data_IF_240484355521
#
_entry.id   IF_240484355521
#
_cell.length_a   1.000
_cell.length_b   1.000
_cell.length_c   1.000
_cell.angle_alpha   90.00
_cell.angle_beta   90.00
_cell.angle_gamma   90.00
#
_symmetry.space_group_name_H-M   'P 1'
#
loop_
_entity.id
_entity.type
_entity.pdbx_description
1 polymer ?
#
# COMPACT_ATOMS: atom_id res chain seq x y z
N UNK A 1 -11.14 31.70 -51.63
CA UNK A 1 -12.38 31.73 -51.34
C UNK A 1 -13.06 30.57 -51.13
N UNK A 2 -13.95 30.10 -50.19
CA UNK A 2 -14.73 28.98 -50.22
C UNK A 2 -14.17 27.51 -49.95
N UNK A 3 -14.23 26.59 -49.53
CA UNK A 3 -15.29 26.27 -48.27
C UNK A 3 -14.70 25.57 -47.78
N UNK A 4 -14.90 25.28 -46.02
CA UNK A 4 -14.58 24.60 -45.38
C UNK A 4 -15.73 23.39 -45.24
N UNK A 5 -14.99 22.09 -45.42
CA UNK A 5 -15.76 20.84 -44.42
C UNK A 5 -15.61 20.43 -43.60
N UNK A 6 -16.49 20.23 -42.86
CA UNK A 6 -16.11 19.94 -41.40
C UNK A 6 -16.44 18.65 -41.29
N UNK A 7 -15.42 17.33 -41.13
CA UNK A 7 -15.74 16.11 -41.12
C UNK A 7 -16.01 16.18 -39.44
N UNK A 8 -16.76 16.35 -39.31
CA UNK A 8 -17.48 15.38 -37.88
C UNK A 8 -17.54 13.72 -37.90
N UNK A 9 -15.97 13.45 -38.14
CA UNK A 9 -16.49 11.58 -37.15
C UNK A 9 -16.50 11.43 -35.63
N UNK A 10 -17.37 11.32 -35.36
CA UNK A 10 -17.43 10.78 -33.97
C UNK A 10 -16.75 9.49 -33.97
N UNK A 11 -15.41 9.48 -33.46
CA UNK A 11 -14.57 8.06 -33.36
C UNK A 11 -14.92 7.81 -31.71
N UNK A 12 -15.53 7.33 -31.56
CA UNK A 12 -16.07 6.49 -29.69
C UNK A 12 -14.88 6.34 -29.36
N UNK A 13 -15.32 6.63 -27.89
CA UNK A 13 -14.77 5.67 -27.17
C UNK A 13 -13.19 4.90 -26.47
N UNK A 14 -12.16 5.80 -26.29
CA UNK A 14 -11.42 5.32 -24.62
C UNK A 14 -11.83 6.18 -23.78
N UNK A 15 -12.59 5.62 -22.55
CA UNK A 15 -11.90 5.96 -21.06
C UNK A 15 -10.79 5.36 -20.96
N UNK A 16 -9.42 6.31 -20.92
CA UNK A 16 -8.40 6.30 -20.19
C UNK A 16 -8.93 5.47 -18.97
N UNK A 17 -8.73 4.29 -18.71
CA UNK A 17 -8.91 3.46 -17.44
C UNK A 17 -7.55 4.03 -16.76
N UNK A 18 -7.71 5.22 -15.75
CA UNK A 18 -6.89 5.61 -15.32
C UNK A 18 -6.57 4.41 -14.47
N UNK A 19 -5.51 3.19 -14.48
CA UNK A 19 -5.24 2.47 -13.26
C UNK A 19 -5.44 2.94 -11.85
N UNK A 20 -6.43 2.93 -11.18
CA UNK A 20 -6.42 3.41 -9.77
C UNK A 20 -5.36 2.90 -8.92
N UNK A 21 -4.38 3.76 -8.82
CA UNK A 21 -3.53 3.72 -8.23
C UNK A 21 -3.96 3.86 -6.70
N UNK A 22 -3.88 2.32 -6.48
CA UNK A 22 -4.09 1.73 -4.75
C UNK A 22 -3.36 2.56 -3.83
N UNK A 23 -3.19 3.95 -4.01
CA UNK A 23 -2.31 4.45 -2.44
C UNK A 23 -3.43 4.28 -1.71
N UNK A 24 -3.34 3.26 -0.85
CA UNK A 24 -3.59 3.09 0.50
C UNK A 24 -3.12 4.10 1.25
N UNK A 25 -3.46 5.25 1.34
CA UNK A 25 -2.87 6.36 2.12
C UNK A 25 -3.45 6.18 3.51
N UNK A 26 -3.77 5.12 4.16
CA UNK A 26 -3.95 4.14 5.17
C UNK A 26 -3.83 3.05 5.58
N UNK A 27 -2.59 2.59 5.05
CA UNK A 27 -1.52 0.94 5.15
C UNK A 27 -0.51 1.59 6.49
N UNK A 28 -0.68 0.37 7.38
CA UNK A 28 0.61 0.73 8.30
C UNK A 28 1.56 -0.09 7.66
N UNK A 29 2.66 0.74 8.12
CA UNK A 29 3.70 -0.44 7.74
C UNK A 29 4.09 -1.42 8.68
N UNK A 30 4.49 -2.82 7.77
CA UNK A 30 4.57 -3.83 8.54
C UNK A 30 6.52 -3.70 9.53
N UNK A 31 7.37 -3.49 8.54
CA UNK A 31 8.42 -2.84 8.84
C UNK A 31 8.96 -1.46 8.86
N UNK A 32 9.95 -1.64 9.65
CA UNK A 32 10.54 0.04 10.06
C UNK A 32 11.88 0.38 9.98
N UNK A 33 12.49 1.71 9.87
CA UNK A 33 14.14 1.48 9.91
C UNK A 33 14.69 1.56 11.25
N UNK A 34 13.73 1.71 12.45
CA UNK A 34 14.53 2.19 13.75
C UNK A 34 13.52 1.62 15.00
N UNK A 35 14.07 1.11 15.60
CA UNK A 35 13.42 0.35 16.56
C UNK A 35 12.08 1.15 17.21
N UNK A 36 12.44 2.46 17.30
CA UNK A 36 11.75 3.78 17.97
C UNK A 36 10.37 3.71 17.17
N UNK A 37 10.10 3.64 15.96
CA UNK A 37 9.30 3.70 15.40
C UNK A 37 8.63 2.55 15.04
N UNK A 38 9.26 1.51 15.19
CA UNK A 38 8.18 0.05 15.34
C UNK A 38 7.67 -0.08 16.60
N UNK A 39 8.36 0.55 17.68
CA UNK A 39 7.83 0.50 19.05
C UNK A 39 6.42 1.24 19.20
N UNK A 40 6.28 2.49 18.50
CA UNK A 40 5.67 3.63 18.50
C UNK A 40 4.48 2.99 17.64
N UNK A 41 4.47 2.20 16.66
CA UNK A 41 3.66 1.06 15.45
C UNK A 41 3.13 0.23 16.48
N UNK A 42 3.12 -0.44 17.34
CA UNK A 42 3.15 -1.47 18.26
C UNK A 42 2.20 -1.69 18.91
N UNK A 43 1.59 -0.32 19.65
CA UNK A 43 -0.11 -0.19 19.31
C UNK A 43 -1.24 -0.51 18.71
N UNK A 44 -0.61 -0.09 17.54
CA UNK A 44 -1.54 -0.40 16.49
C UNK A 44 -2.28 -2.10 15.97
N UNK A 45 -0.87 -2.84 16.71
CA UNK A 45 -1.12 -3.79 16.28
C UNK A 45 -1.65 -4.59 17.67
N UNK A 46 -2.09 -3.83 18.47
CA UNK A 46 -2.21 -4.81 19.72
C UNK A 46 -1.68 -5.45 20.41
N UNK A 47 -0.04 -4.86 20.45
CA UNK A 47 1.39 -5.74 21.08
C UNK A 47 2.02 -4.82 21.79
N UNK A 48 3.51 -4.99 21.88
CA UNK A 48 4.04 -3.93 22.82
C UNK A 48 5.89 -4.23 22.46
N UNK A 49 6.46 -3.51 22.22
CA UNK A 49 8.08 -3.81 21.87
C UNK A 49 8.05 -4.03 20.78
N UNK A 50 9.64 -3.65 19.71
CA UNK A 50 9.60 -4.37 18.65
C UNK A 50 11.14 -5.42 18.47
N UNK A 51 11.10 -5.77 17.62
CA UNK A 51 12.12 -6.81 17.26
C UNK A 51 12.84 -6.41 15.56
N UNK A 52 13.98 -6.86 15.42
CA UNK A 52 14.83 -6.43 14.88
C UNK A 52 14.71 -8.28 13.99
N UNK A 53 14.39 -7.89 12.19
CA UNK A 53 14.41 -8.57 11.29
C UNK A 53 15.28 -8.21 10.09
N UNK A 54 16.13 -8.70 10.12
CA UNK A 54 17.33 -8.58 9.13
C UNK A 54 18.19 -6.78 9.46
N UNK A 55 17.67 -5.83 8.66
CA UNK A 55 18.26 -4.47 8.63
C UNK A 55 16.87 -3.52 8.88
N UNK A 56 15.89 -4.21 9.09
CA UNK A 56 15.08 -3.64 9.55
C UNK A 56 13.98 -4.09 11.06
N UNK A 57 13.21 -3.21 11.53
CA UNK A 57 12.16 -4.21 12.82
C UNK A 57 11.13 -3.68 12.23
N UNK A 58 10.65 -4.99 13.15
CA UNK A 58 8.99 -4.69 13.22
C UNK A 58 8.29 -4.56 14.41
N UNK A 59 7.16 -4.40 14.59
CA UNK A 59 5.70 -3.85 15.62
C UNK A 59 5.74 -5.34 16.06
N UNK A 60 5.77 -4.92 17.54
CA UNK A 60 5.36 -6.43 18.34
C UNK A 60 7.48 -7.14 19.29
N UNK A 61 7.42 -7.61 20.24
CA UNK A 61 8.65 -7.97 20.67
C UNK A 61 8.57 -9.74 20.20
N UNK A 62 7.76 -10.18 19.88
CA UNK A 62 7.60 -11.64 19.56
C UNK A 62 6.40 -11.65 18.34
N UNK A 63 6.74 -12.69 17.43
CA UNK A 63 5.35 -13.15 16.54
C UNK A 63 4.65 -14.01 17.59
N UNK A 64 3.66 -14.45 17.66
CA UNK A 64 2.70 -15.26 18.58
C UNK A 64 3.04 -16.74 17.59
N UNK A 65 3.48 -17.99 18.61
CA UNK A 65 3.48 -18.82 17.61
C UNK A 65 1.96 -19.84 17.09
N UNK A 66 1.04 -19.02 16.64
CA UNK A 66 0.02 -19.69 16.20
C UNK A 66 0.06 -20.73 15.17
N UNK A 67 0.19 -21.59 15.29
CA UNK A 67 0.97 -22.47 14.66
C UNK A 67 -0.09 -22.52 13.43
N UNK A 68 0.30 -21.96 12.23
CA UNK A 68 -0.02 -22.06 10.91
C UNK A 68 -0.54 -23.09 10.89
N UNK A 69 -1.58 -23.36 9.91
CA UNK A 69 -2.36 -24.62 9.78
C UNK A 69 -1.64 -25.00 8.18
N UNK A 70 -0.44 -25.50 8.09
CA UNK A 70 -0.17 -26.39 6.73
C UNK A 70 -0.94 -26.59 6.00
N UNK A 71 -1.77 -26.47 5.10
CA UNK A 71 -2.49 -26.70 3.74
C UNK A 71 -2.20 -27.68 3.06
#
# INVERSE_FOLDING_TARGET
MKRLILIALATACWPAVASAQHTNSGAVPAMYATKAEAEKAASRFNCTGAHQMGNQWMPCAKHDESKTHAH
#
